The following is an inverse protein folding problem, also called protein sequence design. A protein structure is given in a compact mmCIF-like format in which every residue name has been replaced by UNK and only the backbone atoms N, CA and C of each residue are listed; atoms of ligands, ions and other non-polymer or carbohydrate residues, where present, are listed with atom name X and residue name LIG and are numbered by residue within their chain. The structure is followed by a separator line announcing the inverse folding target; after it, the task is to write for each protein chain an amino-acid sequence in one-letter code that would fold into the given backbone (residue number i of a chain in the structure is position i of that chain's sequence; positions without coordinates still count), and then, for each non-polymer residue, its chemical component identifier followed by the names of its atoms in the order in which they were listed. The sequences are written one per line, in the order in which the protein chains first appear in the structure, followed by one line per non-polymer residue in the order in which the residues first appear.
data_IF_208045760411
#
_entry.id   IF_208045760411
#
_cell.length_a   1.000
_cell.length_b   1.000
_cell.length_c   1.000
_cell.angle_alpha   90.00
_cell.angle_beta   90.00
_cell.angle_gamma   90.00
#
_symmetry.space_group_name_H-M   'P 1'
#
loop_
_entity.id
_entity.type
_entity.pdbx_description
1 polymer ?
#
# COMPACT_ATOMS: atom_id res chain seq x y z
N UNK A 1 -17.02 4.35 16.73
CA UNK A 1 -17.24 4.64 15.10
C UNK A 1 -17.68 3.23 15.04
N UNK A 2 -19.08 3.68 14.31
CA UNK A 2 -19.24 2.25 13.40
C UNK A 2 -18.82 2.13 12.22
N UNK A 3 -18.81 0.73 11.80
CA UNK A 3 -18.26 0.42 10.16
C UNK A 3 -19.23 0.91 9.56
N UNK A 4 -18.77 1.29 8.34
CA UNK A 4 -19.74 2.29 6.96
C UNK A 4 -20.62 0.65 7.15
N UNK A 5 -22.26 1.35 6.74
CA UNK A 5 -22.57 0.12 5.83
C UNK A 5 -22.21 -0.31 4.66
N UNK A 6 -21.76 0.80 4.26
CA UNK A 6 -21.52 0.17 2.67
C UNK A 6 -20.06 -1.05 2.59
N UNK A 7 -19.24 -1.24 3.89
CA UNK A 7 -18.10 -2.38 4.23
C UNK A 7 -18.81 -3.39 4.10
N UNK A 8 -19.78 -3.54 5.09
CA UNK A 8 -20.30 -4.51 5.88
C UNK A 8 -21.68 -5.56 3.95
N UNK A 9 -22.34 -4.24 3.38
CA UNK A 9 -22.46 -4.89 2.40
C UNK A 9 -22.01 -5.15 1.05
N UNK A 10 -20.22 -4.83 1.20
CA UNK A 10 -19.61 -5.22 -0.27
C UNK A 10 -19.33 -6.71 0.19
N UNK A 11 -19.15 -7.31 1.82
CA UNK A 11 -18.77 -8.44 2.45
C UNK A 11 -19.90 -9.39 1.87
N UNK A 12 -21.09 -9.17 1.97
CA UNK A 12 -22.30 -9.86 1.43
C UNK A 12 -22.60 -10.57 0.31
N UNK A 13 -22.45 -9.34 -0.39
CA UNK A 13 -22.46 -9.37 -1.85
C UNK A 13 -21.38 -10.41 -2.40
N UNK A 14 -19.87 -10.10 -1.95
CA UNK A 14 -19.25 -10.78 -2.37
C UNK A 14 -19.17 -12.35 -2.14
N UNK A 15 -20.11 -12.80 -0.98
CA UNK A 15 -20.52 -13.76 -0.95
C UNK A 15 -21.44 -14.65 -1.67
N UNK A 16 -22.49 -13.79 -1.74
CA UNK A 16 -23.56 -14.16 -2.74
C UNK A 16 -22.71 -14.33 -4.30
N UNK A 17 -22.38 -13.16 -4.62
CA UNK A 17 -21.93 -13.14 -6.49
C UNK A 17 -20.66 -13.74 -6.95
N UNK A 18 -19.25 -14.07 -6.02
CA UNK A 18 -18.37 -14.79 -5.87
C UNK A 18 -18.04 -15.78 -4.85
N UNK A 19 -18.51 -16.56 -4.47
CA UNK A 19 -18.48 -17.48 -3.20
C UNK A 19 -17.18 -18.23 -2.92
N UNK A 20 -16.61 -18.23 -4.54
CA UNK A 20 -14.85 -18.91 -4.58
C UNK A 20 -13.94 -17.73 -4.06
N UNK A 21 -14.08 -16.56 -4.36
CA UNK A 21 -13.45 -15.57 -3.93
C UNK A 21 -13.72 -15.25 -2.22
N UNK A 22 -14.70 -15.28 -2.17
CA UNK A 22 -15.04 -15.54 -0.60
C UNK A 22 -14.56 -16.12 0.50
N UNK A 23 -14.95 -17.75 0.03
CA UNK A 23 -14.23 -18.83 0.42
C UNK A 23 -13.34 -18.65 0.65
N UNK A 24 -12.10 -17.97 -0.52
CA UNK A 24 -10.61 -18.20 -0.57
C UNK A 24 -10.19 -16.81 0.67
N UNK A 25 -10.83 -16.24 0.21
CA UNK A 25 -10.07 -15.12 1.86
C UNK A 25 -10.49 -15.35 3.39
N UNK A 26 -12.07 -15.87 3.51
CA UNK A 26 -12.34 -16.76 4.61
C UNK A 26 -10.84 -17.82 5.10
N UNK A 27 -10.49 -18.60 3.96
CA UNK A 27 -9.56 -19.52 4.40
C UNK A 27 -8.37 -19.11 4.57
N UNK A 28 -8.01 -17.32 4.09
CA UNK A 28 -6.76 -17.29 4.34
C UNK A 28 -6.72 -16.27 5.32
N UNK A 29 -8.22 -15.60 6.05
CA UNK A 29 -8.36 -15.57 7.41
C UNK A 29 -8.31 -17.05 8.26
N UNK A 30 -8.32 -17.56 8.55
CA UNK A 30 -8.23 -18.89 9.24
C UNK A 30 -7.10 -19.06 9.81
N UNK A 31 -6.23 -19.16 8.18
CA UNK A 31 -4.75 -19.54 8.27
C UNK A 31 -4.00 -18.72 9.25
N UNK A 32 -4.21 -17.37 8.94
CA UNK A 32 -3.79 -16.26 10.04
C UNK A 32 -3.97 -16.57 11.61
N UNK A 33 -5.15 -17.06 11.36
CA UNK A 33 -5.45 -16.92 12.97
C UNK A 33 -4.66 -17.83 13.49
N UNK A 34 -5.03 -19.08 12.92
CA UNK A 34 -4.84 -20.32 13.59
C UNK A 34 -2.94 -20.70 13.41
N UNK A 35 -2.24 -19.83 12.43
CA UNK A 35 -0.89 -20.06 11.87
C UNK A 35 0.14 -19.75 12.46
N UNK A 36 1.08 -19.73 12.75
CA UNK A 36 2.01 -19.08 12.91
C UNK A 36 2.68 -18.21 11.88
N UNK A 37 3.18 -17.35 11.76
CA UNK A 37 3.96 -16.35 10.71
C UNK A 37 5.21 -16.32 11.59
N UNK A 38 6.00 -17.01 10.40
CA UNK A 38 7.51 -16.86 10.77
C UNK A 38 8.19 -16.33 9.44
N UNK A 39 7.93 -15.54 8.39
CA UNK A 39 8.07 -14.64 7.70
C UNK A 39 8.55 -13.32 8.09
N UNK A 40 9.82 -12.32 8.51
CA UNK A 40 10.13 -11.55 8.77
C UNK A 40 9.44 -9.97 8.40
N UNK A 41 8.81 -10.55 7.03
CA UNK A 41 8.67 -9.40 6.07
C UNK A 41 6.88 -9.08 6.21
N UNK A 42 6.46 -10.15 6.44
CA UNK A 42 5.07 -10.18 6.49
C UNK A 42 4.27 -9.40 7.89
N UNK A 43 3.16 -8.81 7.74
CA UNK A 43 2.50 -8.02 8.85
C UNK A 43 1.52 -7.78 8.99
N UNK A 44 0.76 -8.23 9.96
CA UNK A 44 -1.01 -8.35 10.01
C UNK A 44 -1.33 -6.46 9.82
N UNK A 45 -2.07 -5.99 9.13
CA UNK A 45 -2.74 -4.89 8.62
C UNK A 45 -4.00 -4.28 9.76
N UNK A 46 -3.48 -3.31 10.19
CA UNK A 46 -5.17 -2.75 10.82
C UNK A 46 -6.07 -2.77 10.10
N UNK A 47 -7.02 -2.73 11.14
CA UNK A 47 -8.73 -3.23 9.97
C UNK A 47 -9.02 -1.52 9.31
N UNK A 48 -8.89 -0.63 9.67
CA UNK A 48 -8.81 0.62 9.16
C UNK A 48 -7.81 0.58 7.69
N UNK A 49 -6.90 0.06 7.67
CA UNK A 49 -6.44 0.16 6.67
C UNK A 49 -6.56 -0.79 5.40
N UNK A 50 -7.44 -2.20 5.73
CA UNK A 50 -8.08 -2.95 4.99
C UNK A 50 -9.49 -2.69 4.44
N UNK A 51 -10.00 -1.40 5.25
CA UNK A 51 -11.12 -0.64 5.00
C UNK A 51 -11.12 0.54 4.19
N UNK A 52 -9.46 1.30 3.83
CA UNK A 52 -9.49 2.60 3.00
C UNK A 52 -8.99 1.34 1.83
N UNK A 53 -8.31 0.60 1.45
CA UNK A 53 -7.88 -0.10 0.45
C UNK A 53 -9.36 -0.74 -0.24
N UNK A 54 -9.84 -0.99 0.38
CA UNK A 54 -11.25 -1.56 -0.36
C UNK A 54 -12.00 -0.47 -0.18
N UNK A 55 -12.15 0.89 -0.47
CA UNK A 55 -12.85 1.89 -0.66
C UNK A 55 -13.37 2.41 -1.71
N UNK A 56 -14.35 2.99 -2.18
CA UNK A 56 -14.15 3.71 -3.33
C UNK A 56 -13.26 5.14 -3.98
N UNK A 57 -12.02 4.70 -3.79
CA UNK A 57 -10.81 5.26 -4.12
C UNK A 57 -10.00 4.23 -4.98
N UNK A 58 -10.59 3.30 -4.87
CA UNK A 58 -10.24 2.03 -5.64
C UNK A 58 -10.52 2.08 -7.37
N UNK A 59 -11.71 3.36 -7.50
CA UNK A 59 -12.01 4.04 -8.94
C UNK A 59 -11.51 4.90 -9.34
N UNK A 60 -10.75 5.26 -8.47
CA UNK A 60 -9.97 6.69 -8.86
C UNK A 60 -8.47 6.87 -9.09
N UNK A 61 -8.60 7.30 -10.88
CA UNK A 61 -7.13 7.86 -11.68
C UNK A 61 -6.79 9.15 -10.75
N UNK A 62 -5.46 9.14 -10.74
CA UNK A 62 -5.08 10.55 -9.72
C UNK A 62 -3.56 10.61 -9.96
N UNK A 63 -3.09 11.07 -11.16
CA UNK A 63 -1.99 11.55 -11.93
C UNK A 63 -1.80 13.01 -11.10
N UNK A 64 -0.51 13.09 -11.37
CA UNK A 64 0.36 14.68 -10.62
C UNK A 64 0.10 14.55 -9.15
N UNK A 65 0.50 15.62 -8.27
CA UNK A 65 0.45 16.00 -7.04
C UNK A 65 -0.71 16.90 -6.26
N UNK A 66 -0.85 16.76 -4.93
CA UNK A 66 -2.20 17.53 -4.66
C UNK A 66 -1.63 18.84 -5.05
N UNK A 67 -2.55 19.69 -5.33
CA UNK A 67 -2.73 20.73 -5.98
C UNK A 67 -2.34 21.08 -7.04
N UNK A 68 -1.76 20.09 -7.79
CA UNK A 68 -1.01 19.82 -9.57
C UNK A 68 -1.49 18.50 -10.12
N UNK A 69 -2.88 18.29 -10.01
CA UNK A 69 -3.32 17.34 -11.02
C UNK A 69 -3.46 17.32 -12.56
N UNK A 70 -3.46 16.61 -13.25
CA UNK A 70 -3.71 16.70 -14.50
C UNK A 70 -5.17 17.22 -14.88
N UNK A 71 -6.35 16.07 -14.02
CA UNK A 71 -7.64 16.44 -14.38
C UNK A 71 -8.02 16.78 -12.96
N UNK A 72 -9.74 17.27 -13.00
CA UNK A 72 -10.53 17.53 -12.10
C UNK A 72 -11.28 15.97 -11.23
N UNK A 73 -11.78 16.56 -10.27
CA UNK A 73 -12.59 15.33 -8.97
C UNK A 73 -11.43 15.08 -8.38
N UNK A 74 -10.23 15.49 -7.61
CA UNK A 74 -9.01 15.17 -6.89
C UNK A 74 -9.07 16.02 -5.76
N UNK A 75 -10.24 16.39 -5.27
CA UNK A 75 -10.30 17.20 -3.90
C UNK A 75 -9.88 16.02 -2.46
N UNK A 76 -10.55 15.31 -2.42
CA UNK A 76 -10.54 14.03 -1.69
C UNK A 76 -9.40 13.32 -1.72
N UNK A 77 -8.79 13.08 -3.06
CA UNK A 77 -7.38 12.19 -3.17
C UNK A 77 -6.39 12.89 -2.42
N UNK A 78 -6.31 14.74 -2.94
CA UNK A 78 -5.35 15.54 -2.58
C UNK A 78 -5.27 15.53 -0.76
N UNK A 79 -6.93 15.20 -0.31
CA UNK A 79 -6.42 15.23 1.11
C UNK A 79 -5.83 14.16 1.90
N UNK A 80 -5.98 12.87 0.99
CA UNK A 80 -5.45 11.83 1.43
C UNK A 80 -3.96 11.54 1.22
N UNK A 81 -3.18 11.68 0.31
CA UNK A 81 -2.39 11.99 -0.40
C UNK A 81 -1.41 12.97 0.97
N UNK A 82 -2.44 14.12 1.27
CA UNK A 82 -1.72 15.12 1.79
C UNK A 82 -1.45 15.08 3.43
N UNK A 83 -2.30 14.05 3.89
CA UNK A 83 -2.52 13.28 5.35
C UNK A 83 -1.25 12.58 5.64
N UNK A 84 -1.12 11.55 3.89
CA UNK A 84 -0.12 10.58 3.79
C UNK A 84 1.05 11.33 4.30
N UNK A 85 1.89 12.22 3.47
CA UNK A 85 2.67 12.62 3.39
C UNK A 85 3.18 13.42 4.86
N UNK A 86 2.25 14.05 5.11
CA UNK A 86 2.37 14.61 6.53
C UNK A 86 2.66 13.86 7.57
N UNK A 87 2.04 12.91 7.63
CA UNK A 87 1.92 11.44 8.78
C UNK A 87 3.35 10.57 8.54
N UNK A 88 4.12 10.48 7.33
CA UNK A 88 5.56 10.17 7.00
C UNK A 88 6.13 11.28 7.57
N UNK A 89 6.42 11.64 7.00
CA UNK A 89 6.97 12.99 7.58
C UNK A 89 7.17 13.00 9.49
N UNK A 90 6.75 12.92 10.09
CA UNK A 90 6.35 13.12 11.29
C UNK A 90 7.19 11.40 11.64
N UNK A 91 6.58 10.52 11.37
CA UNK A 91 7.05 9.25 11.82
C UNK A 91 8.52 9.10 11.05
N UNK A 92 8.70 8.80 10.13
CA UNK A 92 10.48 9.19 9.73
C UNK A 92 10.90 10.52 10.04
N UNK A 93 10.50 11.10 11.15
CA UNK A 93 11.36 12.96 11.47
C UNK A 93 11.98 13.74 9.90
N UNK A 94 11.52 13.46 9.08
CA UNK A 94 11.68 13.65 7.77
C UNK A 94 11.40 15.12 6.81
N UNK A 95 12.06 16.25 6.70
CA UNK A 95 11.67 17.46 5.92
C UNK A 95 10.64 16.91 4.73
N UNK A 96 10.66 15.93 3.56
CA UNK A 96 9.83 15.45 2.54
C UNK A 96 9.98 14.37 2.45
N UNK A 97 8.95 13.74 2.53
CA UNK A 97 8.61 12.75 1.88
C UNK A 97 7.56 12.29 0.58
N UNK A 98 7.47 11.20 -0.24
CA UNK A 98 6.85 11.01 -1.29
C UNK A 98 5.99 9.73 -1.19
N UNK A 99 4.78 10.18 -1.26
CA UNK A 99 3.89 9.06 -0.66
C UNK A 99 2.96 8.32 -2.11
N UNK A 100 3.60 8.06 -3.26
CA UNK A 100 3.27 7.92 -3.99
C UNK A 100 3.84 6.28 -4.95
N UNK A 101 4.95 5.95 -4.41
CA UNK A 101 5.75 4.80 -4.59
C UNK A 101 4.74 3.30 -4.65
N UNK A 102 5.02 2.85 -5.44
CA UNK A 102 4.40 1.62 -6.25
C UNK A 102 4.67 0.44 -4.77
N UNK A 103 6.47 0.47 -4.48
CA UNK A 103 6.46 -0.80 -3.62
C UNK A 103 7.83 -0.26 -3.46
N UNK A 104 8.87 -1.30 -2.98
CA UNK A 104 9.99 -0.73 -2.61
C UNK A 104 10.89 -1.25 -3.81
N UNK A 105 10.88 -1.94 -4.59
CA UNK A 105 11.46 -2.23 -5.96
C UNK A 105 12.03 -1.03 -6.50
N UNK A 106 10.52 -0.44 -7.17
CA UNK A 106 11.12 1.09 -7.64
C UNK A 106 11.42 1.70 -6.82
N UNK A 107 11.47 2.51 -5.55
CA UNK A 107 12.29 3.27 -5.05
C UNK A 107 13.61 2.70 -4.47
N UNK A 108 13.94 1.71 -4.55
CA UNK A 108 16.06 1.36 -4.75
C UNK A 108 16.07 1.41 -6.20
N UNK A 109 14.89 1.07 -7.30
CA UNK A 109 15.70 2.39 -8.99
C UNK A 109 16.02 3.62 -8.72
N UNK A 110 14.84 4.31 -8.02
CA UNK A 110 15.11 5.78 -7.73
C UNK A 110 16.58 5.97 -7.32
N UNK A 111 16.48 5.27 -6.41
CA UNK A 111 17.66 5.75 -5.61
C UNK A 111 18.93 5.84 -6.29
N UNK A 112 19.32 4.49 -6.76
CA UNK A 112 20.36 4.07 -7.83
C UNK A 112 20.46 5.02 -8.62
N UNK A 113 19.07 5.50 -9.75
CA UNK A 113 19.27 6.50 -10.47
C UNK A 113 19.92 7.64 -9.99
N UNK A 114 19.42 8.19 -8.19
CA UNK A 114 20.15 9.35 -8.25
C UNK A 114 21.13 9.36 -7.66
N UNK A 115 21.61 8.21 -7.18
CA UNK A 115 23.52 8.39 -6.62
C UNK A 115 24.26 7.96 -7.69
N UNK A 116 24.09 6.81 -8.19
CA UNK A 116 24.93 5.67 -9.07
C UNK A 116 25.16 6.25 -10.74
N UNK A 117 26.09 5.45 -11.51
CA UNK A 117 26.33 5.61 -12.48
C UNK A 117 26.14 4.19 -13.14
N UNK A 118 26.18 3.86 -14.43
CA UNK A 118 26.56 2.58 -14.83
C UNK A 118 27.72 1.89 -14.72
N UNK A 119 27.86 1.03 -14.29
CA UNK A 119 29.00 0.67 -14.08
C UNK A 119 29.77 0.61 -12.31
N UNK A 120 29.01 1.73 -11.70
CA UNK A 120 29.27 1.77 -9.82
C UNK A 120 28.88 0.60 -8.76
N UNK A 121 30.03 0.08 -8.34
CA UNK A 121 29.70 -0.90 -7.60
C UNK A 121 28.32 -0.66 -6.37
N UNK A 122 27.64 -1.79 -6.09
CA UNK A 122 26.64 -1.87 -5.23
C UNK A 122 27.59 -2.51 -4.07
N UNK A 123 27.42 -2.37 -2.81
CA UNK A 123 27.43 -3.01 -1.84
C UNK A 123 25.70 -3.80 -1.57
N UNK A 124 26.18 -5.34 -1.29
CA UNK A 124 24.69 -5.82 -1.07
C UNK A 124 24.97 -6.71 -0.15
N UNK A 125 24.50 -7.23 1.34
CA UNK A 125 24.55 -8.21 1.94
C UNK A 125 24.60 -9.46 1.33
N UNK A 126 25.25 -10.75 1.69
CA UNK A 126 24.97 -12.10 0.94
C UNK A 126 23.01 -12.46 0.73
N UNK A 127 22.67 -12.07 2.28
CA UNK A 127 21.63 -12.61 2.71
C UNK A 127 20.11 -11.96 1.92
N UNK A 128 20.86 -10.99 0.98
CA UNK A 128 19.67 -9.18 0.67
C UNK A 128 19.64 -9.44 -0.69
N UNK A 129 20.19 -10.76 -1.38
CA UNK A 129 19.61 -10.73 -2.61
C UNK A 129 18.03 -10.51 -3.19
N UNK A 130 17.69 -11.81 -2.06
CA UNK A 130 16.41 -12.32 -2.48
C UNK A 130 15.26 -11.16 -2.20
N UNK A 131 15.45 -10.10 -1.43
CA UNK A 131 14.96 -8.29 -1.01
C UNK A 131 15.09 -7.43 -2.21
N UNK A 132 15.93 -7.73 -3.16
CA UNK A 132 16.43 -6.63 -4.08
C UNK A 132 15.30 -6.53 -5.33
N UNK A 133 14.41 -7.42 -5.18
CA UNK A 133 13.36 -7.58 -6.36
C UNK A 133 13.88 -7.45 -7.51
N UNK A 134 14.38 -8.30 -8.31
CA UNK A 134 15.10 -8.25 -9.54
C UNK A 134 13.89 -8.75 -10.76
#
# INVERSE_FOLDING_TARGET
MSVPQSVLKNWELLEKNDPAIYGAICGEEKREMEGVELIPSENYTYPEVLAANGSVFTNKYSEGYPGRRYYGGQGFTDVIESLAIERAKQVFRCEHANVQPLSGSPMNQAVYLAFLKPGDPVLVPPEGFESIGW
#
